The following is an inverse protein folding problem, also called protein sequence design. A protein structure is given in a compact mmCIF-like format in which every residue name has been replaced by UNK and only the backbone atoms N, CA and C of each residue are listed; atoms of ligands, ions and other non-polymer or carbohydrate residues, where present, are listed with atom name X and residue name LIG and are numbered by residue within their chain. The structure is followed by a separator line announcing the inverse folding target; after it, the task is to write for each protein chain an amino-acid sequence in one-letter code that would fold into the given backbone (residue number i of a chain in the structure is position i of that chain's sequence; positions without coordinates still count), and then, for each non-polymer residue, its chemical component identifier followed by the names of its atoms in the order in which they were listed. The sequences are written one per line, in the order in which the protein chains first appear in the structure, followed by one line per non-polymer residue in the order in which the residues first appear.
data_IF_874162426527
#
_entry.id   IF_874162426527
#
_cell.length_a   1.000
_cell.length_b   1.000
_cell.length_c   1.000
_cell.angle_alpha   90.00
_cell.angle_beta   90.00
_cell.angle_gamma   90.00
#
_symmetry.space_group_name_H-M   'P 1'
#
loop_
_entity.id
_entity.type
_entity.pdbx_description
1 polymer ?
#
# COMPACT_ATOMS: atom_id res chain seq x y z
N UNK A 1 -10.76 -7.00 6.93
CA UNK A 1 -9.91 -7.86 6.34
C UNK A 1 -10.57 -9.38 6.91
N UNK A 2 -10.69 -10.20 5.52
CA UNK A 2 -11.19 -11.40 5.82
C UNK A 2 -10.38 -12.24 6.64
N UNK A 3 -10.58 -13.28 7.79
CA UNK A 3 -10.01 -14.05 8.55
C UNK A 3 -8.74 -15.07 7.45
N UNK A 4 -7.70 -15.30 7.18
CA UNK A 4 -7.43 -16.63 6.48
C UNK A 4 -8.71 -17.61 6.20
N UNK A 5 -8.48 -17.94 5.16
CA UNK A 5 -9.23 -19.15 4.47
C UNK A 5 -9.18 -20.72 5.01
N UNK A 6 -9.40 -21.70 5.00
CA UNK A 6 -8.92 -22.77 4.61
C UNK A 6 -7.71 -23.06 4.20
N UNK A 7 -7.82 -22.52 3.36
CA UNK A 7 -6.45 -22.90 2.57
C UNK A 7 -4.94 -22.69 2.75
N UNK A 8 -5.26 -20.76 3.21
CA UNK A 8 -4.46 -20.20 4.02
C UNK A 8 -4.26 -21.09 5.37
N UNK A 9 -4.94 -21.41 6.25
CA UNK A 9 -4.82 -22.37 8.09
C UNK A 9 -3.76 -23.33 7.47
N UNK A 10 -4.32 -24.32 6.18
CA UNK A 10 -3.31 -25.32 5.78
C UNK A 10 -1.83 -25.12 5.81
N UNK A 11 -1.44 -23.94 4.99
CA UNK A 11 -0.18 -23.43 4.76
C UNK A 11 -0.01 -22.91 6.50
N UNK A 12 -0.42 -22.08 6.90
CA UNK A 12 0.25 -21.40 8.11
C UNK A 12 0.61 -22.54 9.37
N UNK A 13 -0.16 -23.78 9.39
CA UNK A 13 -0.33 -24.73 10.39
C UNK A 13 1.10 -25.07 10.11
N UNK A 14 1.57 -25.58 9.02
CA UNK A 14 3.01 -26.24 8.63
C UNK A 14 4.00 -25.28 8.93
N UNK A 15 3.78 -23.72 7.98
CA UNK A 15 5.04 -22.93 8.21
C UNK A 15 5.48 -22.13 9.73
N UNK A 16 4.25 -22.10 10.35
CA UNK A 16 4.16 -21.48 11.69
C UNK A 16 4.30 -22.59 12.74
N UNK A 17 4.26 -23.78 12.71
CA UNK A 17 4.57 -25.13 13.00
C UNK A 17 3.23 -25.22 14.36
N UNK A 18 2.01 -24.57 13.62
CA UNK A 18 0.76 -24.81 14.68
C UNK A 18 -0.28 -25.50 14.61
N UNK A 19 -0.52 -26.56 15.57
CA UNK A 19 -1.27 -28.05 16.00
C UNK A 19 -2.59 -28.20 15.51
N UNK A 20 -3.16 -26.67 15.64
CA UNK A 20 -5.00 -26.43 16.07
C UNK A 20 -5.03 -25.75 15.13
N UNK A 21 -6.87 -25.61 14.66
CA UNK A 21 -7.03 -24.58 13.65
C UNK A 21 -7.45 -23.25 14.23
N UNK A 22 -7.86 -23.67 15.46
CA UNK A 22 -7.92 -21.87 15.85
C UNK A 22 -7.31 -21.39 16.57
N UNK A 23 -5.86 -21.46 16.58
CA UNK A 23 -4.52 -20.69 16.90
C UNK A 23 -4.30 -20.63 15.14
N UNK A 24 -4.24 -20.96 14.28
CA UNK A 24 -4.78 -20.49 13.02
C UNK A 24 -4.99 -18.68 12.71
N UNK A 25 -6.98 -19.04 13.57
CA UNK A 25 -7.46 -17.78 13.49
C UNK A 25 -6.75 -16.36 14.42
N UNK A 26 -6.33 -17.17 15.39
CA UNK A 26 -5.12 -15.81 16.04
C UNK A 26 -4.33 -15.36 15.35
N UNK A 27 -3.56 -15.99 14.17
CA UNK A 27 -2.56 -15.56 13.20
C UNK A 27 -3.32 -14.05 12.43
N UNK A 28 -2.70 -13.03 12.65
CA UNK A 28 -3.21 -11.64 12.36
C UNK A 28 -3.76 -11.18 11.10
N UNK A 29 -5.12 -11.17 10.33
CA UNK A 29 -5.07 -11.57 8.61
C UNK A 29 -4.07 -10.27 7.82
N UNK A 30 -3.82 -10.98 7.44
CA UNK A 30 -3.39 -9.92 6.36
C UNK A 30 -3.53 -8.65 5.84
N UNK A 31 -3.24 -7.45 6.05
CA UNK A 31 -3.79 -6.07 6.03
C UNK A 31 -2.95 -5.25 5.17
N UNK A 32 -4.17 -3.79 4.97
CA UNK A 32 -3.38 -2.87 4.38
C UNK A 32 -2.25 -2.17 5.33
N UNK A 33 -1.19 -1.99 4.79
CA UNK A 33 -0.30 -1.44 5.45
C UNK A 33 -0.76 0.44 5.81
N UNK A 34 0.16 1.15 6.42
CA UNK A 34 0.81 0.89 7.28
C UNK A 34 0.86 -0.07 8.53
N UNK A 35 1.80 -1.30 9.14
CA UNK A 35 1.51 -1.24 10.37
C UNK A 35 2.54 -1.12 11.55
N UNK A 36 1.87 -0.67 12.34
CA UNK A 36 2.90 -0.05 13.56
C UNK A 36 3.41 -1.06 14.68
N UNK A 37 4.14 -1.01 15.17
CA UNK A 37 4.77 -1.78 16.40
C UNK A 37 5.83 -1.15 16.57
N UNK A 38 6.26 -1.09 17.99
CA UNK A 38 7.06 -0.87 19.56
C UNK A 38 8.32 -1.35 18.25
N UNK A 39 9.71 -0.39 18.81
CA UNK A 39 10.56 -1.25 18.99
C UNK A 39 11.41 -2.26 19.37
N UNK A 40 10.54 -2.62 20.15
CA UNK A 40 10.76 -3.81 21.09
C UNK A 40 9.90 -4.84 20.42
N UNK A 41 9.38 -4.96 20.10
CA UNK A 41 8.43 -5.86 19.34
C UNK A 41 9.32 -5.55 18.03
N UNK A 42 9.76 -5.04 17.46
CA UNK A 42 9.86 -5.05 15.79
C UNK A 42 11.41 -5.84 16.06
N UNK A 43 12.59 -5.90 17.31
CA UNK A 43 13.69 -6.32 17.66
C UNK A 43 13.23 -7.88 17.90
N UNK A 44 12.22 -7.98 18.64
CA UNK A 44 11.48 -9.52 18.53
C UNK A 44 11.19 -10.22 17.00
N UNK A 45 10.24 -9.51 16.55
CA UNK A 45 10.21 -10.09 15.25
C UNK A 45 10.91 -10.32 14.03
N UNK A 46 11.80 -9.23 13.71
CA UNK A 46 12.63 -9.12 12.91
C UNK A 46 13.19 -10.45 12.18
N UNK A 47 14.07 -11.31 13.47
CA UNK A 47 15.04 -12.12 13.17
C UNK A 47 13.84 -13.28 12.78
N UNK A 48 12.84 -13.64 13.72
CA UNK A 48 12.14 -14.08 13.04
C UNK A 48 11.55 -14.41 11.57
N UNK A 49 11.23 -13.38 11.25
CA UNK A 49 10.92 -12.74 10.16
C UNK A 49 11.83 -13.14 8.98
N UNK A 50 12.80 -12.81 8.99
CA UNK A 50 14.01 -13.14 8.02
C UNK A 50 13.94 -14.77 7.57
N UNK A 51 14.12 -15.55 8.90
CA UNK A 51 14.10 -17.27 8.75
C UNK A 51 12.46 -17.42 8.18
N UNK A 52 11.40 -17.05 8.46
CA UNK A 52 10.67 -17.11 8.21
C UNK A 52 10.25 -16.94 6.45
N UNK A 53 10.48 -16.27 6.09
CA UNK A 53 10.45 -15.24 4.69
C UNK A 53 11.26 -16.35 3.87
N UNK A 54 12.61 -17.19 4.15
CA UNK A 54 12.78 -17.90 3.55
C UNK A 54 12.66 -19.00 3.55
N UNK A 55 11.81 -19.48 4.87
CA UNK A 55 11.01 -20.59 4.47
C UNK A 55 9.68 -20.76 3.41
N UNK A 56 9.30 -19.66 4.19
CA UNK A 56 7.80 -19.66 3.12
C UNK A 56 8.16 -19.09 0.98
N UNK A 57 9.52 -18.82 1.36
CA UNK A 57 9.84 -18.20 -0.38
C UNK A 57 10.43 -19.77 -0.99
N UNK A 58 10.73 -20.75 0.02
CA UNK A 58 11.44 -22.00 -0.68
C UNK A 58 10.17 -23.07 -0.34
N UNK A 59 8.78 -22.78 -0.16
CA UNK A 59 7.47 -23.63 0.62
C UNK A 59 6.63 -23.51 -0.69
N UNK A 60 6.75 -24.29 -2.02
CA UNK A 60 6.35 -24.04 -3.28
C UNK A 60 4.26 -24.19 -3.09
N UNK A 61 3.89 -24.83 -2.29
CA UNK A 61 2.30 -24.58 -1.88
C UNK A 61 2.00 -22.89 -1.57
N UNK A 62 2.83 -22.71 -1.04
CA UNK A 62 2.66 -21.13 0.24
C UNK A 62 2.67 -20.46 -1.46
N UNK A 63 4.07 -20.33 -2.22
CA UNK A 63 4.29 -19.57 -2.91
C UNK A 63 3.29 -19.50 -3.96
N UNK A 64 2.71 -21.10 -4.58
CA UNK A 64 1.41 -20.95 -5.56
C UNK A 64 0.44 -20.20 -5.07
N UNK A 65 -0.09 -20.07 -3.39
CA UNK A 65 -1.29 -20.05 -2.96
C UNK A 65 -1.03 -18.55 -2.79
N UNK A 66 -0.12 -17.66 -2.15
CA UNK A 66 -0.09 -16.42 -1.60
C UNK A 66 0.36 -15.86 -2.71
N UNK A 67 0.97 -16.06 -3.58
CA UNK A 67 1.60 -15.49 -4.64
C UNK A 67 2.86 -13.95 -4.67
N UNK A 68 2.37 -13.21 -5.11
CA UNK A 68 3.48 -11.54 -4.61
C UNK A 68 3.19 -11.25 -3.35
N UNK A 69 2.22 -11.43 -2.71
CA UNK A 69 1.84 -11.68 -1.06
C UNK A 69 2.44 -12.06 0.30
N UNK A 70 3.11 -13.34 -0.19
CA UNK A 70 3.60 -14.19 0.29
C UNK A 70 4.62 -13.48 1.60
N UNK A 71 5.36 -12.72 1.60
CA UNK A 71 6.07 -11.75 2.64
C UNK A 71 5.34 -11.38 3.30
N UNK A 72 3.94 -10.62 3.12
CA UNK A 72 3.11 -10.66 4.21
C UNK A 72 2.54 -11.46 5.50
N UNK A 73 2.12 -12.90 4.50
CA UNK A 73 1.77 -14.19 5.68
C UNK A 73 3.19 -14.62 6.38
N UNK A 74 4.23 -14.24 5.66
CA UNK A 74 5.59 -14.88 6.55
C UNK A 74 5.78 -13.77 7.73
N UNK A 75 5.01 -11.92 7.32
CA UNK A 75 5.04 -11.35 8.38
C UNK A 75 4.38 -11.48 9.44
N UNK A 76 3.00 -11.63 9.19
CA UNK A 76 1.71 -12.04 10.38
C UNK A 76 2.35 -13.21 11.02
N UNK A 77 3.03 -14.23 10.28
CA UNK A 77 3.16 -15.32 11.11
C UNK A 77 4.51 -15.69 12.09
N UNK A 78 5.11 -14.46 11.90
CA UNK A 78 6.30 -14.23 12.73
C UNK A 78 6.26 -13.08 13.94
N UNK A 79 4.92 -12.34 13.53
CA UNK A 79 4.38 -11.57 14.68
C UNK A 79 3.61 -12.38 15.95
N UNK A 80 3.08 -13.68 15.02
CA UNK A 80 2.06 -14.44 16.30
C UNK A 80 3.46 -15.29 17.01
N UNK A 81 4.59 -16.09 16.25
CA UNK A 81 5.76 -16.64 16.95
C UNK A 81 6.18 -15.93 17.81
N UNK A 82 6.37 -14.18 17.76
CA UNK A 82 7.04 -13.88 18.66
C UNK A 82 6.06 -13.61 19.92
N UNK A 83 5.05 -13.75 19.83
CA UNK A 83 3.82 -13.57 20.94
C UNK A 83 3.21 -12.26 20.35
N UNK A 84 3.09 -12.06 19.66
CA UNK A 84 2.21 -10.41 19.01
C UNK A 84 0.67 -11.14 17.95
N UNK A 85 -0.10 -11.30 19.10
CA UNK A 85 -1.36 -12.18 18.37
C UNK A 85 -2.27 -11.05 18.44
N UNK A 86 -2.53 -10.11 19.57
CA UNK A 86 -3.38 -8.99 19.38
C UNK A 86 -3.32 -7.61 19.10
N UNK A 87 -3.41 -7.63 17.40
CA UNK A 87 -3.49 -6.89 16.42
C UNK A 87 -4.36 -6.12 16.08
N UNK A 88 -4.87 -4.78 16.73
CA UNK A 88 -6.06 -3.74 16.56
C UNK A 88 -5.78 -3.49 14.25
N UNK A 89 -6.97 -3.55 14.04
CA UNK A 89 -7.30 -3.40 12.91
C UNK A 89 -8.67 -2.48 12.67
N UNK A 90 -7.77 -1.22 12.15
CA UNK A 90 -8.26 -0.09 11.37
C UNK A 90 -8.18 -0.05 10.31
N UNK A 91 -9.06 -0.66 9.36
CA UNK A 91 -10.14 -1.07 7.94
C UNK A 91 -10.00 0.16 7.74
N UNK A 92 -10.58 1.59 7.79
CA UNK A 92 -11.03 2.74 7.16
C UNK A 92 -9.45 3.53 7.06
N UNK A 93 -8.55 3.30 7.71
CA UNK A 93 -7.78 4.13 7.82
C UNK A 93 -7.24 4.63 6.61
N UNK A 94 -7.38 3.64 5.92
CA UNK A 94 -6.85 3.73 4.07
C UNK A 94 -7.34 2.82 3.16
N UNK A 95 -7.15 3.70 2.08
CA UNK A 95 -8.41 3.32 0.87
C UNK A 95 -6.90 2.44 0.38
N UNK A 96 -7.39 1.69 -0.77
CA UNK A 96 -6.85 0.82 -1.50
C UNK A 96 -7.01 0.61 -3.01
N UNK A 97 -6.88 1.15 -3.35
CA UNK A 97 -8.08 1.63 -4.98
C UNK A 97 -6.71 0.15 -5.98
N UNK A 98 -7.39 -0.38 -6.85
CA UNK A 98 -8.89 -0.61 -6.98
C UNK A 98 -9.65 -1.08 -6.24
N UNK A 99 -9.50 -1.74 -5.35
CA UNK A 99 -10.22 -2.70 -4.00
C UNK A 99 -11.61 -1.33 -3.50
N UNK A 100 -11.24 -0.06 -3.35
CA UNK A 100 -11.68 0.83 -2.81
C UNK A 100 -11.81 2.11 -3.75
N UNK A 101 -13.55 2.44 -3.85
CA UNK A 101 -13.52 3.18 -4.93
C UNK A 101 -14.06 4.70 -4.23
N UNK A 102 -14.84 4.58 -3.05
CA UNK A 102 -15.35 5.46 -2.69
C UNK A 102 -14.53 6.24 -1.70
N UNK A 103 -14.49 7.24 -1.44
CA UNK A 103 -14.03 8.37 -0.19
C UNK A 103 -14.09 7.67 1.18
N UNK A 104 -15.01 6.45 1.88
CA UNK A 104 -15.63 5.40 2.83
C UNK A 104 -15.49 4.65 2.61
N UNK A 105 -14.75 3.76 3.76
CA UNK A 105 -15.42 2.25 3.75
C UNK A 105 -16.45 2.36 4.69
N UNK A 106 -17.60 1.53 3.48
CA UNK A 106 -18.80 1.81 3.98
C UNK A 106 -19.48 0.53 5.34
N UNK A 107 -20.51 1.24 5.95
CA UNK A 107 -21.43 2.12 5.97
C UNK A 107 -19.89 3.52 6.87
N UNK A 108 -20.32 4.32 6.36
CA UNK A 108 -19.79 6.10 7.12
C UNK A 108 -18.79 6.03 7.29
N UNK A 109 -17.36 5.47 7.27
CA UNK A 109 -16.01 6.16 7.83
C UNK A 109 -15.19 6.29 7.37
N UNK A 110 -14.32 7.38 6.93
CA UNK A 110 -13.82 7.87 6.04
C UNK A 110 -12.42 7.00 6.09
N UNK A 111 -12.26 7.44 4.69
CA UNK A 111 -10.47 6.82 4.66
C UNK A 111 -9.54 8.42 4.79
N UNK A 112 -8.81 8.18 5.20
CA UNK A 112 -7.74 9.45 5.93
C UNK A 112 -6.64 8.93 4.90
N UNK A 113 -5.74 8.37 4.69
CA UNK A 113 -4.25 7.62 3.72
C UNK A 113 -5.12 7.17 2.15
N UNK A 114 -4.91 7.60 1.01
CA UNK A 114 -4.62 6.78 -0.20
C UNK A 114 -3.31 5.98 0.02
N UNK A 115 -3.80 4.80 -0.22
CA UNK A 115 -2.26 3.86 -1.09
C UNK A 115 -2.62 3.43 -2.51
N UNK A 116 -2.26 4.10 -3.26
CA UNK A 116 -1.56 3.80 -4.50
C UNK A 116 -0.62 3.00 -5.48
N UNK A 117 -1.08 1.15 -4.42
CA UNK A 117 -0.04 0.64 -5.18
C UNK A 117 -0.48 0.42 -6.51
N UNK A 118 -1.26 -0.49 -6.86
CA UNK A 118 -1.67 -0.97 -7.97
C UNK A 118 -2.18 0.17 -9.27
N UNK A 119 -1.98 0.21 -10.52
CA UNK A 119 -2.26 0.56 -11.52
C UNK A 119 -3.89 0.64 -11.62
N UNK A 120 -4.44 1.84 -11.84
CA UNK A 120 -5.64 2.06 -12.13
C UNK A 120 -6.43 2.22 -13.38
N UNK A 121 -6.97 1.55 -14.14
CA UNK A 121 -7.23 0.98 -15.51
C UNK A 121 -9.05 0.94 -15.12
N UNK A 122 -9.05 2.38 -16.75
CA UNK A 122 -10.85 2.68 -16.94
C UNK A 122 -11.36 1.46 -18.89
N UNK A 123 -12.23 1.45 -18.90
CA UNK A 123 -12.98 1.36 -19.78
C UNK A 123 -13.90 2.63 -19.79
N UNK A 124 -13.23 3.94 -20.75
CA UNK A 124 -14.21 5.56 -20.35
C UNK A 124 -15.27 5.28 -21.09
N UNK A 125 -15.82 4.43 -22.01
CA UNK A 125 -17.09 4.09 -22.46
C UNK A 125 -17.86 3.33 -21.79
N UNK A 126 -17.73 2.64 -20.45
CA UNK A 126 -18.80 1.93 -19.72
C UNK A 126 -18.19 2.50 -18.80
N UNK A 127 -17.45 3.28 -18.07
CA UNK A 127 -16.95 3.92 -16.70
C UNK A 127 -16.71 2.52 -15.69
N UNK A 128 -16.37 1.14 -15.75
CA UNK A 128 -16.00 0.23 -16.01
C UNK A 128 -14.23 0.47 -15.08
N UNK A 129 -14.05 -0.29 -14.25
CA UNK A 129 -12.56 -0.20 -13.57
C UNK A 129 -11.55 -1.59 -14.40
N UNK A 130 -10.80 -2.05 -14.86
CA UNK A 130 -10.36 -2.91 -15.72
C UNK A 130 -9.07 -3.50 -14.79
N UNK A 131 -9.58 -4.68 -14.87
CA UNK A 131 -8.43 -5.59 -13.68
C UNK A 131 -7.56 -6.29 -14.91
N UNK A 132 -6.09 -6.07 -14.54
CA UNK A 132 -5.10 -6.90 -15.49
C UNK A 132 -5.19 -6.53 -17.08
N UNK A 133 -5.85 -5.38 -17.28
CA UNK A 133 -5.84 -4.68 -18.94
C UNK A 133 -5.49 -3.13 -18.45
N UNK A 134 -4.67 -3.46 -19.79
CA UNK A 134 -4.48 -1.34 -19.54
C UNK A 134 -6.08 -0.82 -20.17
N UNK A 135 -6.75 0.20 -19.65
CA UNK A 135 -7.62 0.84 -20.37
C UNK A 135 -7.37 2.47 -20.87
N UNK A 136 -8.54 2.73 -21.44
CA UNK A 136 -8.41 4.16 -22.24
C UNK A 136 -7.95 5.29 -21.33
N UNK A 137 -8.21 5.26 -19.96
CA UNK A 137 -7.63 6.03 -18.58
C UNK A 137 -6.91 5.11 -18.19
N UNK A 138 -5.78 5.48 -18.05
CA UNK A 138 -4.87 4.62 -17.14
C UNK A 138 -3.79 5.56 -16.08
N UNK A 139 -3.39 5.01 -14.94
CA UNK A 139 -2.60 5.56 -13.71
C UNK A 139 -1.71 4.69 -13.12
N UNK A 140 -0.92 3.80 -13.94
CA UNK A 140 0.05 3.30 -13.24
C UNK A 140 1.19 4.27 -12.50
N UNK A 141 1.99 4.33 -11.17
CA UNK A 141 3.06 4.76 -10.74
C UNK A 141 4.04 4.64 -11.53
N UNK A 142 4.29 3.11 -12.02
CA UNK A 142 5.78 2.89 -12.70
C UNK A 142 5.89 2.95 -14.20
N UNK A 143 4.72 3.24 -14.99
CA UNK A 143 4.91 4.94 -16.05
C UNK A 143 5.75 5.77 -15.76
N UNK A 144 5.61 6.50 -14.63
CA UNK A 144 6.40 7.01 -14.24
C UNK A 144 7.97 7.10 -13.71
N UNK A 145 8.33 5.91 -13.74
CA UNK A 145 9.85 5.37 -13.83
C UNK A 145 10.75 5.02 -14.79
N UNK A 146 11.82 6.28 -14.60
CA UNK A 146 12.25 6.73 -13.45
C UNK A 146 11.74 8.48 -13.42
N UNK A 147 11.07 8.89 -14.55
CA UNK A 147 10.67 10.12 -14.83
C UNK A 147 9.20 10.60 -14.00
N UNK A 148 9.50 11.77 -12.70
CA UNK A 148 8.38 11.94 -11.76
C UNK A 148 6.67 12.35 -12.53
N UNK A 149 6.24 12.55 -12.28
CA UNK A 149 4.88 12.82 -12.43
C UNK A 149 4.47 13.87 -13.12
N UNK A 150 4.19 14.20 -14.07
CA UNK A 150 4.00 15.37 -15.20
C UNK A 150 3.08 16.52 -14.54
N UNK A 151 2.81 17.46 -14.47
CA UNK A 151 1.58 19.15 -14.34
C UNK A 151 0.73 18.28 -15.25
N UNK A 152 -1.08 18.51 -14.64
CA UNK A 152 -1.71 18.69 -15.91
C UNK A 152 -2.28 17.55 -15.97
N UNK A 153 -2.00 16.43 -15.48
CA UNK A 153 -2.72 15.21 -14.87
C UNK A 153 -4.29 15.14 -15.41
N UNK A 154 -4.47 14.29 -16.16
CA UNK A 154 -6.07 14.13 -16.53
C UNK A 154 -6.99 13.61 -15.25
N UNK A 155 -7.77 14.03 -14.96
CA UNK A 155 -9.02 13.08 -14.07
C UNK A 155 -9.43 11.73 -14.85
N UNK A 156 -10.41 11.33 -14.36
CA UNK A 156 -10.86 10.06 -15.37
C UNK A 156 -11.94 10.59 -15.79
N UNK A 157 -12.81 10.54 -16.66
CA UNK A 157 -14.27 11.08 -17.72
C UNK A 157 -15.19 11.08 -16.83
N UNK A 158 -15.95 11.58 -16.14
CA UNK A 158 -17.37 11.62 -15.61
C UNK A 158 -18.25 10.43 -15.92
N UNK A 159 -18.44 9.31 -16.87
CA UNK A 159 -18.37 8.21 -16.75
C UNK A 159 -17.92 6.79 -16.16
N UNK A 160 -16.96 7.48 -15.38
CA UNK A 160 -15.91 6.62 -14.50
C UNK A 160 -16.62 7.01 -13.21
N UNK A 161 -17.13 6.13 -12.48
CA UNK A 161 -18.10 6.65 -10.67
C UNK A 161 -16.58 5.88 -9.97
N UNK A 162 -15.71 6.66 -9.80
CA UNK A 162 -14.45 6.73 -9.04
C UNK A 162 -14.08 7.41 -8.35
N UNK A 163 -14.43 7.66 -7.28
CA UNK A 163 -14.13 9.29 -6.54
C UNK A 163 -12.64 8.98 -6.00
N UNK A 164 -11.90 8.06 -5.63
CA UNK A 164 -10.55 7.84 -5.33
C UNK A 164 -9.60 7.82 -6.45
N UNK A 165 -9.80 8.00 -7.57
CA UNK A 165 -8.93 8.16 -9.14
C UNK A 165 -8.76 9.41 -9.02
N UNK A 166 -10.15 10.99 -8.74
CA UNK A 166 -10.15 11.43 -9.08
C UNK A 166 -9.48 12.19 -7.72
N UNK A 167 -9.29 11.92 -6.32
CA UNK A 167 -8.66 12.58 -5.76
C UNK A 167 -7.46 12.62 -5.76
N UNK A 168 -6.55 11.23 -6.12
CA UNK A 168 -5.65 10.87 -6.42
C UNK A 168 -4.97 11.96 -7.85
N UNK A 169 -5.60 11.88 -8.41
CA UNK A 169 -5.06 13.07 -9.79
C UNK A 169 -4.98 14.18 -9.38
N UNK A 170 -6.20 15.05 -8.63
CA UNK A 170 -6.36 15.94 -7.56
C UNK A 170 -4.95 16.51 -6.89
N UNK A 171 -4.93 15.72 -5.68
CA UNK A 171 -3.43 15.87 -5.27
C UNK A 171 -2.22 15.84 -5.52
N UNK A 172 -2.34 14.86 -6.72
CA UNK A 172 -0.63 15.02 -7.98
C UNK A 172 -0.81 16.40 -8.31
N UNK A 173 -1.91 17.01 -9.68
CA UNK A 173 -2.20 17.96 -9.98
C UNK A 173 -1.98 19.56 -8.73
N UNK A 174 -2.13 19.73 -7.36
CA UNK A 174 -2.12 20.29 -6.41
C UNK A 174 -0.76 20.35 -6.27
N UNK A 175 -0.02 19.56 -5.34
CA UNK A 175 1.48 19.27 -5.39
C UNK A 175 2.26 19.85 -6.49
N UNK A 176 2.22 19.01 -7.52
CA UNK A 176 2.68 19.46 -8.63
C UNK A 176 3.08 20.79 -8.97
N UNK A 177 1.71 21.33 -9.45
CA UNK A 177 1.60 22.87 -9.22
C UNK A 177 2.09 23.76 -7.88
N UNK A 178 2.33 23.19 -6.70
CA UNK A 178 2.59 24.03 -5.52
C UNK A 178 4.57 24.20 -5.65
N UNK A 179 4.86 22.92 -6.12
CA UNK A 179 6.68 22.37 -5.76
C UNK A 179 6.92 23.41 -7.11
N UNK A 180 7.83 24.70 -7.02
CA UNK A 180 8.46 25.32 -7.78
C UNK A 180 9.99 24.37 -8.53
N UNK A 181 9.76 24.46 -9.94
CA UNK A 181 10.80 24.19 -10.61
C UNK A 181 10.40 22.62 -10.93
N UNK A 182 9.29 22.11 -11.35
CA UNK A 182 8.55 20.74 -10.68
C UNK A 182 9.11 20.51 -12.66
N UNK A 183 8.71 21.37 -13.19
CA UNK A 183 8.52 20.64 -14.78
C UNK A 183 10.15 20.18 -15.35
N UNK A 184 10.98 21.47 -14.74
CA UNK A 184 12.54 21.06 -14.93
C UNK A 184 13.11 19.38 -13.92
N UNK A 185 12.24 19.66 -12.97
CA UNK A 185 12.47 18.06 -12.50
C UNK A 185 12.20 17.66 -12.75
N UNK A 186 10.87 17.12 -13.76
CA UNK A 186 10.31 16.15 -14.22
C UNK A 186 11.32 15.75 -15.80
N UNK A 187 11.79 16.93 -16.31
CA UNK A 187 12.56 16.85 -17.95
C UNK A 187 13.90 16.55 -17.30
N UNK A 188 14.45 16.39 -16.12
CA UNK A 188 15.39 15.79 -15.89
C UNK A 188 15.50 14.53 -15.72
N UNK A 189 14.07 13.85 -15.47
CA UNK A 189 13.96 12.45 -15.00
C UNK A 189 14.68 12.63 -13.57
N UNK A 190 13.61 13.31 -12.15
CA UNK A 190 14.40 13.36 -11.15
C UNK A 190 15.79 13.81 -10.75
N UNK A 191 16.60 14.45 -11.44
CA UNK A 191 18.11 15.15 -11.34
C UNK A 191 17.87 16.24 -10.26
N UNK A 192 18.62 16.36 -9.75
CA UNK A 192 19.08 17.47 -9.38
C UNK A 192 19.04 18.97 -9.76
N UNK A 193 17.64 19.99 -9.62
CA UNK A 193 17.76 21.34 -10.45
C UNK A 193 18.37 22.24 -9.49
N UNK A 194 19.94 22.93 -10.60
CA UNK A 194 21.00 23.66 -9.89
C UNK A 194 19.98 25.25 -9.86
N UNK A 195 18.90 25.22 -10.39
CA UNK A 195 18.26 26.87 -10.87
C UNK A 195 18.34 26.84 -9.31
N UNK A 196 17.90 28.42 -9.11
CA UNK A 196 17.28 28.96 -8.26
C UNK A 196 15.71 28.74 -8.52
N UNK A 197 15.30 27.97 -7.86
CA UNK A 197 13.51 27.66 -8.13
C UNK A 197 12.69 28.72 -7.08
N UNK A 198 12.84 29.05 -6.18
CA UNK A 198 12.40 30.25 -5.31
C UNK A 198 11.62 29.66 -4.46
N UNK A 199 11.93 27.78 -3.93
CA UNK A 199 11.79 27.83 -3.24
C UNK A 199 11.48 28.57 -1.67
N UNK A 200 10.15 28.39 -1.34
CA UNK A 200 10.29 28.84 -0.06
C UNK A 200 10.81 27.60 1.13
N UNK A 201 11.81 27.88 1.51
CA UNK A 201 12.62 27.13 2.85
C UNK A 201 11.06 27.00 4.10
N UNK A 202 10.33 26.01 3.83
CA UNK A 202 9.52 26.16 5.24
C UNK A 202 10.70 25.73 6.35
N UNK A 203 11.13 27.16 7.20
CA UNK A 203 11.63 26.46 8.09
C UNK A 203 10.79 25.40 9.12
N UNK A 204 11.65 24.50 8.96
CA UNK A 204 11.40 23.69 9.91
C UNK A 204 11.66 24.17 11.59
N UNK A 205 10.21 24.44 12.19
CA UNK A 205 10.56 24.63 13.44
C UNK A 205 11.11 23.11 14.18
N UNK A 206 12.19 23.39 14.35
CA UNK A 206 13.14 22.59 15.49
C UNK A 206 12.15 22.20 16.31
N UNK A 207 12.03 20.84 16.78
CA UNK A 207 10.83 20.46 17.58
C UNK A 207 12.46 20.42 18.56
N UNK A 208 11.55 20.78 19.73
CA UNK A 208 12.54 20.66 20.86
C UNK A 208 12.46 19.39 21.61
N UNK A 209 13.97 18.70 21.00
CA UNK A 209 14.09 17.39 21.66
C UNK A 209 14.31 17.26 23.25
N UNK A 210 13.37 18.09 24.09
CA UNK A 210 13.08 17.29 25.38
C UNK A 210 12.19 16.37 25.84
N UNK A 211 12.53 15.14 25.39
CA UNK A 211 11.95 14.13 25.91
C UNK A 211 12.93 14.03 27.15
#
# INVERSE_FOLDING_TARGET
MNPANADDCEVIKRLAHIDYTPQCESVAPIGNSPTFLTLDDMKRVFPIFLNMSIEVYQDGPAKKLWGWCQEMFAFAMSMYAAGLSDVDLYAHMVAQPPFDSDLELKPGRPFYILHYTYGLDFDTSTGEALLSKVGDWHFDKRAYDPTPIPRGMVEPPDTVDFHLARVMVRAFNEATAAIPCWDEYHDSRGAVVTRGCGEKMYEFHTVDNSW
#
